data_IF_665019804610
#
_entry.id   IF_665019804610
#
_cell.length_a   1.000
_cell.length_b   1.000
_cell.length_c   1.000
_cell.angle_alpha   90.00
_cell.angle_beta   90.00
_cell.angle_gamma   90.00
#
_symmetry.space_group_name_H-M   'P 1'
#
loop_
_entity.id
_entity.type
_entity.pdbx_description
1 polymer ?
#
# COMPACT_ATOMS: atom_id res chain seq x y z
N UNK A 1 -10.99 30.80 -11.92
CA UNK A 1 -11.98 30.15 -11.29
C UNK A 1 -11.70 29.46 -9.80
N UNK A 2 -12.81 30.19 -8.75
CA UNK A 2 -12.47 29.67 -7.42
C UNK A 2 -13.38 28.08 -7.14
N UNK A 3 -12.62 27.13 -6.82
CA UNK A 3 -13.15 26.11 -6.61
C UNK A 3 -13.83 26.10 -5.63
N UNK A 4 -15.19 25.19 -5.39
CA UNK A 4 -16.50 25.90 -4.55
C UNK A 4 -15.66 25.16 -2.87
N UNK A 5 -16.63 25.95 -2.07
CA UNK A 5 -15.96 24.94 -0.74
C UNK A 5 -16.28 23.72 -0.63
N UNK A 6 -17.40 23.12 -1.26
CA UNK A 6 -17.55 21.20 -1.16
C UNK A 6 -16.29 20.53 -2.08
N UNK A 7 -15.72 21.51 -3.16
CA UNK A 7 -14.78 20.99 -3.57
C UNK A 7 -13.67 20.71 -3.25
N UNK A 8 -13.26 21.44 -2.47
CA UNK A 8 -12.22 21.30 -1.47
C UNK A 8 -12.19 20.64 -0.60
N UNK A 9 -13.01 20.74 0.12
CA UNK A 9 -13.50 20.05 1.31
C UNK A 9 -13.14 18.29 0.94
N UNK A 10 -13.92 17.68 -0.10
CA UNK A 10 -13.73 16.83 -0.70
C UNK A 10 -12.38 16.33 -1.33
N UNK A 11 -11.79 17.14 -1.41
CA UNK A 11 -10.01 17.43 -1.90
C UNK A 11 -9.37 16.83 -0.70
N UNK A 12 -9.59 17.24 0.49
CA UNK A 12 -9.20 17.39 1.31
C UNK A 12 -9.40 16.08 2.76
N UNK A 13 -10.58 15.58 2.08
CA UNK A 13 -11.03 14.59 2.59
C UNK A 13 -10.00 13.06 1.72
N UNK A 14 -10.47 13.03 0.62
CA UNK A 14 -9.50 12.00 0.05
C UNK A 14 -7.64 12.42 0.22
N UNK A 15 -7.27 13.43 0.19
CA UNK A 15 -5.65 13.65 1.08
C UNK A 15 -5.74 12.69 2.19
N UNK A 16 -7.02 12.86 3.06
CA UNK A 16 -6.41 11.57 4.34
C UNK A 16 -6.86 10.61 4.19
N UNK A 17 -7.91 10.02 3.15
CA UNK A 17 -7.80 8.89 3.47
C UNK A 17 -6.72 7.77 2.32
N UNK A 18 -5.74 8.82 1.07
CA UNK A 18 -4.92 8.02 0.66
C UNK A 18 -3.46 8.21 1.32
N UNK A 19 -3.58 9.08 2.75
CA UNK A 19 -2.89 8.91 3.71
C UNK A 19 -2.30 7.56 3.96
N UNK A 20 -3.62 7.53 4.80
CA UNK A 20 -4.02 6.70 5.84
C UNK A 20 -4.22 5.40 5.14
N UNK A 21 -4.17 4.99 3.49
CA UNK A 21 -3.92 4.17 3.08
C UNK A 21 -2.53 3.58 2.13
N UNK A 22 -1.88 4.46 2.54
CA UNK A 22 -0.36 4.26 2.37
C UNK A 22 0.40 3.89 3.53
N UNK A 23 0.05 4.91 4.84
CA UNK A 23 0.37 4.08 6.10
C UNK A 23 0.05 2.65 6.50
N UNK A 24 -1.11 2.29 6.27
CA UNK A 24 -1.51 1.38 6.50
C UNK A 24 -1.04 0.11 5.76
N UNK A 25 -0.97 0.33 4.25
CA UNK A 25 -0.66 -0.28 3.21
C UNK A 25 1.38 -0.65 3.72
N UNK A 26 1.68 -0.09 3.99
CA UNK A 26 3.59 0.04 4.02
C UNK A 26 3.37 -0.74 5.60
N UNK A 27 2.26 -0.43 6.84
CA UNK A 27 2.47 -2.01 8.00
C UNK A 27 2.32 -3.27 7.37
N UNK A 28 1.33 -3.32 6.41
CA UNK A 28 0.56 -4.99 5.41
C UNK A 28 1.76 -5.16 4.32
N UNK A 29 2.70 -4.74 3.66
CA UNK A 29 3.60 -4.69 3.23
C UNK A 29 4.86 -5.16 4.03
N UNK A 30 4.90 -4.55 4.90
CA UNK A 30 6.61 -4.96 5.84
C UNK A 30 6.18 -6.28 6.47
N UNK A 31 4.56 -6.71 6.64
CA UNK A 31 3.93 -7.87 7.97
C UNK A 31 4.38 -8.66 6.49
N UNK A 32 3.77 -8.81 5.40
CA UNK A 32 3.89 -9.70 4.28
C UNK A 32 5.56 -9.83 4.10
N UNK A 33 6.17 -9.38 3.37
CA UNK A 33 7.19 -8.92 3.37
C UNK A 33 8.78 -9.58 4.31
N UNK A 34 8.45 -9.45 5.79
CA UNK A 34 9.06 -10.03 6.72
C UNK A 34 8.80 -11.72 7.48
N UNK A 35 7.29 -11.54 7.58
CA UNK A 35 6.90 -12.91 8.12
C UNK A 35 5.89 -13.68 7.14
N UNK A 36 5.82 -12.92 5.82
CA UNK A 36 4.88 -13.60 4.62
C UNK A 36 4.80 -15.30 4.92
N UNK A 37 6.26 -16.22 4.58
CA UNK A 37 6.60 -17.84 4.57
C UNK A 37 5.34 -18.03 5.61
N UNK A 38 5.65 -17.83 6.98
CA UNK A 38 5.08 -18.26 8.26
C UNK A 38 3.76 -17.72 8.27
N UNK A 39 3.10 -16.78 7.60
CA UNK A 39 1.67 -16.87 7.93
C UNK A 39 1.18 -17.46 6.86
N UNK A 40 1.72 -17.68 5.22
CA UNK A 40 1.25 -18.70 4.55
C UNK A 40 1.17 -20.40 5.36
N UNK A 41 2.63 -20.70 5.63
CA UNK A 41 2.48 -21.40 6.22
C UNK A 41 1.40 -21.84 7.09
N UNK A 42 1.17 -20.96 8.37
CA UNK A 42 -0.61 -21.24 8.71
C UNK A 42 -1.90 -21.43 8.46
N UNK A 43 -1.73 -20.85 7.42
CA UNK A 43 -3.01 -21.01 6.35
C UNK A 43 -3.17 -21.80 5.28
N UNK A 44 -1.88 -22.31 4.75
CA UNK A 44 -1.86 -23.62 3.78
C UNK A 44 -1.26 -24.40 3.75
N UNK A 45 -0.65 -24.72 5.25
CA UNK A 45 -0.22 -25.98 5.87
C UNK A 45 1.72 -25.64 5.04
N UNK A 46 2.09 -26.65 4.80
CA UNK A 46 3.19 -26.71 4.43
C UNK A 46 3.89 -25.79 3.32
N UNK A 47 5.24 -25.17 2.87
CA UNK A 47 4.89 -24.48 1.78
C UNK A 47 6.33 -24.85 1.21
N UNK A 48 6.33 -24.86 0.22
CA UNK A 48 7.79 -24.89 -0.85
C UNK A 48 8.74 -23.50 -0.89
N UNK A 49 10.11 -23.98 -0.94
CA UNK A 49 10.74 -22.86 -0.71
C UNK A 49 10.23 -21.63 -1.88
N UNK A 50 9.53 -22.16 -3.08
CA UNK A 50 9.35 -21.23 -4.02
C UNK A 50 7.75 -20.46 -3.60
N UNK A 51 7.16 -20.90 -2.75
CA UNK A 51 6.10 -20.15 -1.76
C UNK A 51 6.33 -19.50 -1.24
N UNK A 52 7.82 -19.56 -0.42
CA UNK A 52 8.16 -18.23 0.76
C UNK A 52 8.26 -17.19 0.00
N UNK A 53 9.25 -17.62 -1.21
CA UNK A 53 9.49 -16.66 -2.03
C UNK A 53 8.44 -15.50 -2.46
N UNK A 54 7.47 -16.08 -3.11
CA UNK A 54 6.37 -15.66 -3.46
C UNK A 54 5.24 -14.43 -2.78
N UNK A 55 5.60 -15.70 -1.44
CA UNK A 55 4.69 -14.67 -0.01
C UNK A 55 5.14 -13.16 0.44
N UNK A 56 6.97 -13.34 -0.08
CA UNK A 56 7.26 -11.99 0.31
C UNK A 56 7.42 -10.55 -1.13
N UNK A 57 7.29 -11.63 -1.90
CA UNK A 57 7.48 -10.78 -3.26
C UNK A 57 6.16 -9.62 -3.63
N UNK A 58 4.58 -10.97 -3.52
CA UNK A 58 3.38 -10.38 -3.71
C UNK A 58 3.38 -8.88 -2.45
N UNK A 59 4.09 -8.39 -1.46
CA UNK A 59 3.84 -7.47 -0.52
C UNK A 59 4.15 -6.16 -1.11
N UNK A 60 5.07 -6.57 -2.03
CA UNK A 60 5.64 -4.88 -2.84
C UNK A 60 4.11 -4.09 -3.41
N UNK A 61 3.41 -4.99 -4.00
CA UNK A 61 1.83 -4.68 -4.30
C UNK A 61 1.10 -3.52 -3.48
N UNK A 62 0.98 -4.50 -2.20
CA UNK A 62 -0.23 -3.83 -1.09
C UNK A 62 -0.48 -2.02 -0.88
N UNK A 63 0.69 -1.76 -0.98
CA UNK A 63 0.71 0.03 -0.95
C UNK A 63 -0.15 0.58 -1.73
N UNK A 64 0.35 0.26 -3.13
CA UNK A 64 -0.38 0.62 -4.28
C UNK A 64 -2.02 -0.11 -4.95
N UNK A 65 -2.26 -1.22 -4.15
CA UNK A 65 -3.13 -2.33 -4.65
C UNK A 65 -3.95 -1.49 -3.51
N UNK A 66 -3.74 -1.37 -2.29
CA UNK A 66 -4.77 -0.39 -1.19
C UNK A 66 -5.51 0.90 -1.87
N UNK A 67 -4.49 1.50 -2.25
CA UNK A 67 -4.91 3.35 -3.10
C UNK A 67 -5.54 2.67 -4.18
N UNK A 68 -5.03 1.82 -5.34
CA UNK A 68 -6.21 1.82 -6.06
C UNK A 68 -7.26 1.08 -5.69
N UNK A 69 -8.02 0.25 -4.80
CA UNK A 69 -8.86 0.02 -4.30
C UNK A 69 -9.71 1.00 -3.85
N UNK A 70 -9.10 2.04 -3.18
CA UNK A 70 -9.75 3.16 -2.85
C UNK A 70 -10.58 4.12 -3.65
N UNK A 71 -9.03 4.24 -4.74
CA UNK A 71 -9.34 5.20 -5.64
C UNK A 71 -9.77 5.49 -6.41
N UNK A 72 -10.15 3.40 -6.87
CA UNK A 72 -11.96 3.27 -7.93
C UNK A 72 -13.08 3.77 -7.93
N UNK A 73 -13.37 3.91 -6.33
CA UNK A 73 -14.53 3.74 -5.93
C UNK A 73 -14.96 5.42 -5.75
N UNK A 74 -13.89 6.70 -5.40
CA UNK A 74 -13.75 7.89 -6.09
C UNK A 74 -13.68 8.28 -7.37
N UNK A 75 -13.08 8.09 -8.15
CA UNK A 75 -13.05 7.82 -9.57
C UNK A 75 -14.59 7.85 -10.11
N UNK A 76 -15.23 6.49 -10.03
CA UNK A 76 -16.83 5.89 -10.46
C UNK A 76 -17.95 7.18 -9.39
N UNK A 77 -17.57 7.62 -8.52
CA UNK A 77 -18.09 8.48 -7.67
C UNK A 77 -18.04 10.45 -8.30
N UNK A 78 -17.17 10.48 -9.13
CA UNK A 78 -16.59 11.58 -9.82
C UNK A 78 -16.91 12.21 -10.95
N UNK A 79 -16.82 10.48 -11.96
CA UNK A 79 -16.34 10.53 -13.03
C UNK A 79 -17.39 9.40 -13.74
N UNK A 80 -18.51 9.95 -14.68
CA UNK A 80 -19.08 8.79 -15.87
C UNK A 80 -18.18 8.41 -16.61
N UNK A 81 -16.89 8.85 -17.01
CA UNK A 81 -16.07 7.94 -18.02
C UNK A 81 -15.30 7.25 -17.33
N UNK A 82 -15.29 6.07 -18.36
CA UNK A 82 -14.95 4.58 -17.49
C UNK A 82 -13.18 5.02 -17.88
N UNK A 83 -12.94 5.36 -16.66
CA UNK A 83 -11.29 5.98 -16.49
C UNK A 83 -10.67 4.02 -15.45
N UNK A 84 -11.71 4.05 -15.17
CA UNK A 84 -11.53 2.26 -13.90
C UNK A 84 -11.21 1.29 -15.35
N UNK A 85 -11.60 1.10 -16.13
CA UNK A 85 -11.63 0.15 -17.17
C UNK A 85 -10.49 0.32 -17.78
N UNK A 86 -9.99 1.76 -18.10
CA UNK A 86 -9.14 2.08 -18.79
C UNK A 86 -7.41 1.63 -18.02
N UNK A 87 -7.20 2.02 -16.75
CA UNK A 87 -6.59 1.69 -15.47
C UNK A 87 -6.43 0.17 -15.57
N UNK A 88 -7.59 -0.55 -15.42
CA UNK A 88 -7.53 -1.80 -15.42
C UNK A 88 -6.67 -3.06 -16.57
N UNK A 89 -7.58 -2.30 -17.77
CA UNK A 89 -7.20 -2.23 -18.91
C UNK A 89 -5.51 -2.20 -19.21
N UNK A 90 -5.43 -0.99 -18.88
CA UNK A 90 -3.41 -0.46 -19.03
C UNK A 90 -2.41 -1.21 -17.98
N UNK A 91 -3.16 -1.87 -16.71
CA UNK A 91 -2.49 -2.63 -15.85
C UNK A 91 -2.27 -3.70 -16.25
N UNK A 92 -3.56 -4.65 -16.96
CA UNK A 92 -3.60 -6.25 -17.54
C UNK A 92 -2.34 -6.40 -18.41
N UNK A 93 -2.49 -5.01 -19.33
CA UNK A 93 -1.36 -5.32 -19.92
C UNK A 93 0.22 -5.07 -19.88
N UNK A 94 0.20 -4.55 -18.93
CA UNK A 94 1.49 -3.93 -18.17
C UNK A 94 2.16 -5.62 -17.21
N UNK A 95 0.97 -6.26 -17.11
CA UNK A 95 1.93 -7.32 -16.25
C UNK A 95 1.60 -8.16 -17.22
N UNK A 96 1.10 -8.92 -18.62
CA UNK A 96 1.14 -9.56 -19.62
C UNK A 96 2.41 -9.41 -20.18
N UNK A 97 3.29 -8.52 -20.12
CA UNK A 97 4.00 -7.32 -20.93
C UNK A 97 5.16 -8.08 -20.18
N UNK A 98 5.29 -7.33 -18.92
CA UNK A 98 6.25 -7.88 -18.03
C UNK A 98 6.54 -9.84 -17.65
N UNK A 99 5.28 -9.70 -17.89
CA UNK A 99 5.73 -11.24 -17.52
C UNK A 99 6.30 -12.24 -19.27
N UNK A 100 5.74 -11.92 -20.11
CA UNK A 100 6.79 -12.38 -21.58
C UNK A 100 7.61 -11.92 -21.54
N UNK A 101 8.18 -11.05 -21.03
CA UNK A 101 9.84 -10.52 -20.82
C UNK A 101 10.30 -11.34 -20.19
N UNK A 102 9.76 -11.45 -19.14
CA UNK A 102 10.58 -11.76 -17.92
C UNK A 102 10.69 -13.86 -18.21
N UNK A 103 9.82 -14.51 -18.89
CA UNK A 103 9.51 -15.72 -19.73
C UNK A 103 10.72 -15.59 -20.47
N UNK A 104 10.77 -14.70 -21.37
CA UNK A 104 11.70 -15.02 -22.52
C UNK A 104 13.30 -15.12 -21.99
N UNK A 105 13.66 -14.31 -20.83
CA UNK A 105 14.58 -14.16 -20.04
C UNK A 105 14.80 -15.83 -19.08
N UNK A 106 14.14 -16.39 -19.15
CA UNK A 106 13.89 -17.94 -18.30
C UNK A 106 13.56 -18.06 -17.32
N UNK A 107 12.46 -16.86 -16.55
CA UNK A 107 12.48 -16.72 -15.38
C UNK A 107 11.05 -17.82 -15.07
N UNK A 108 10.53 -18.56 -13.91
CA UNK A 108 9.97 -19.32 -14.15
C UNK A 108 8.62 -19.03 -14.08
N UNK A 109 7.49 -19.42 -14.39
CA UNK A 109 6.43 -19.37 -14.65
C UNK A 109 5.64 -18.50 -13.60
N UNK A 110 5.71 -18.51 -12.27
CA UNK A 110 5.46 -17.79 -10.85
C UNK A 110 5.79 -16.82 -10.27
N UNK A 111 7.43 -16.73 -10.63
CA UNK A 111 8.05 -15.55 -10.32
C UNK A 111 7.96 -14.53 -11.24
N UNK A 112 7.54 -15.25 -12.74
CA UNK A 112 7.31 -13.62 -13.58
C UNK A 112 6.10 -13.24 -13.47
N UNK A 113 4.89 -14.82 -13.14
CA UNK A 113 4.13 -13.51 -12.70
C UNK A 113 3.18 -12.76 -11.63
N UNK A 114 3.98 -13.14 -10.57
CA UNK A 114 4.22 -12.15 -9.47
C UNK A 114 4.86 -11.04 -9.39
N UNK A 115 6.20 -10.78 -10.35
CA UNK A 115 6.66 -9.70 -10.91
C UNK A 115 5.72 -8.66 -11.60
N UNK A 116 5.55 -9.59 -12.56
CA UNK A 116 3.92 -8.91 -13.62
C UNK A 116 2.58 -8.15 -12.56
N UNK A 117 2.62 -8.95 -11.66
CA UNK A 117 1.61 -8.77 -10.92
C UNK A 117 1.71 -6.98 -10.14
N UNK A 118 3.00 -7.24 -9.55
CA UNK A 118 3.71 -6.26 -8.81
C UNK A 118 3.95 -4.79 -9.89
N UNK A 119 4.01 -4.91 -10.92
CA UNK A 119 4.31 -4.09 -11.93
C UNK A 119 2.36 -3.87 -12.18
N UNK A 120 1.98 -4.32 -12.67
CA UNK A 120 0.75 -3.65 -12.96
C UNK A 120 -0.19 -3.42 -12.04
N UNK A 121 -0.50 -3.57 -10.70
CA UNK A 121 -0.46 -3.17 -9.52
C UNK A 121 0.21 -1.72 -9.74
N UNK A 122 1.32 -1.54 -9.51
CA UNK A 122 2.26 -0.03 -9.75
C UNK A 122 1.45 0.41 -10.65
N UNK A 123 1.74 0.21 -11.85
CA UNK A 123 0.69 1.23 -12.91
C UNK A 123 -0.96 1.41 -12.50
N UNK A 124 -1.37 0.35 -11.61
CA UNK A 124 -2.91 0.95 -11.28
C UNK A 124 -2.95 1.89 -10.95
N UNK A 125 -1.95 1.91 -9.42
CA UNK A 125 -1.99 2.48 -8.28
C UNK A 125 -1.72 4.42 -9.08
N UNK A 126 -0.76 3.83 -9.74
CA UNK A 126 -0.23 5.61 -10.43
C UNK A 126 -1.03 6.23 -11.08
N UNK A 127 -1.92 5.40 -12.19
CA UNK A 127 -2.92 6.01 -13.13
C UNK A 127 -4.04 6.51 -12.18
N UNK A 128 -4.61 5.84 -11.10
CA UNK A 128 -5.51 6.15 -9.92
C UNK A 128 -5.13 7.21 -9.61
N UNK A 129 -4.14 7.65 -9.17
CA UNK A 129 -3.29 8.69 -8.53
C UNK A 129 -3.59 9.71 -9.58
N UNK A 130 -3.13 9.79 -11.08
CA UNK A 130 -3.30 10.41 -12.04
C UNK A 130 -4.94 11.19 -12.26
N UNK A 131 -5.64 9.76 -12.21
CA UNK A 131 -6.77 10.49 -12.86
C UNK A 131 -7.69 11.07 -12.03
N UNK A 132 -7.48 10.44 -10.82
CA UNK A 132 -7.96 11.30 -9.58
C UNK A 132 -7.73 13.02 -9.10
N UNK A 133 -6.33 12.71 -9.38
CA UNK A 133 -5.71 14.35 -9.37
C UNK A 133 -6.35 14.91 -10.37
N UNK A 134 -6.65 14.53 -11.94
CA UNK A 134 -6.97 15.39 -13.03
C UNK A 134 -8.47 15.74 -12.57
N UNK A 135 -9.28 14.82 -12.23
CA UNK A 135 -10.80 15.02 -12.30
C UNK A 135 -10.69 15.84 -10.62
N UNK A 136 -10.21 16.00 -10.02
CA UNK A 136 -10.49 16.94 -8.57
C UNK A 136 -9.26 17.22 -8.77
N UNK A 137 -8.63 18.32 -9.69
CA UNK A 137 -7.76 19.03 -9.70
C UNK A 137 -6.72 19.18 -8.66
N UNK A 138 -6.59 18.28 -8.06
CA UNK A 138 -5.84 18.19 -6.39
C UNK A 138 -4.45 17.52 -6.44
N UNK A 139 -3.55 18.38 -6.04
CA UNK A 139 -1.95 17.44 -5.87
C UNK A 139 -2.16 16.44 -4.78
N UNK A 140 -2.28 15.35 -4.65
CA UNK A 140 -2.50 13.71 -4.04
C UNK A 140 -1.85 13.57 -3.48
N UNK A 141 -0.52 13.62 -4.03
CA UNK A 141 0.99 12.91 -3.72
C UNK A 141 1.63 14.22 -2.96
N UNK A 142 2.35 14.52 -2.04
CA UNK A 142 3.00 16.13 -1.34
C UNK A 142 3.87 15.41 -0.06
N UNK A 143 5.19 16.29 -0.42
CA UNK A 143 6.18 15.51 0.02
C UNK A 143 6.22 15.24 1.07
N UNK A 144 5.46 15.88 2.42
CA UNK A 144 5.61 15.67 3.45
C UNK A 144 4.78 14.33 3.43
N UNK A 145 3.75 13.54 2.92
CA UNK A 145 3.32 12.09 2.58
C UNK A 145 4.61 10.70 2.27
N UNK A 146 5.23 11.92 1.08
CA UNK A 146 6.54 10.63 0.55
C UNK A 146 7.56 10.36 2.01
N UNK A 147 7.54 11.98 2.54
CA UNK A 147 9.07 11.65 3.98
C UNK A 147 8.30 10.81 4.81
N UNK A 148 6.85 10.86 5.09
CA UNK A 148 6.39 10.14 5.87
C UNK A 148 6.44 8.88 5.46
N UNK A 149 6.05 8.00 4.42
CA UNK A 149 6.15 6.90 3.83
C UNK A 149 8.19 6.25 3.91
N UNK A 150 8.81 6.92 3.62
CA UNK A 150 9.72 6.81 3.75
C UNK A 150 10.67 6.45 4.99
N UNK A 151 10.15 7.12 6.25
CA UNK A 151 10.51 7.04 7.65
C UNK A 151 10.28 5.84 8.14
N UNK A 152 8.88 5.42 7.60
CA UNK A 152 7.98 4.53 7.86
C UNK A 152 8.38 3.09 7.40
N UNK A 153 8.87 3.25 6.17
CA UNK A 153 9.84 2.41 5.89
C UNK A 153 10.85 2.01 6.57
N UNK A 154 11.85 2.99 6.56
CA UNK A 154 12.92 2.68 7.82
C UNK A 154 12.65 2.49 9.16
N UNK A 155 11.43 2.74 9.73
CA UNK A 155 10.88 2.07 11.35
C UNK A 155 10.66 1.11 11.59
N UNK A 156 9.55 0.43 10.43
CA UNK A 156 9.41 -0.77 10.72
C UNK A 156 10.44 -1.91 9.61
N UNK A 157 11.69 -1.23 9.06
CA UNK A 157 12.59 -2.36 9.08
C UNK A 157 13.77 -2.32 10.29
N UNK A 158 13.59 -1.23 10.64
CA UNK A 158 14.83 -0.71 12.30
C UNK A 158 14.02 -2.11 13.09
N UNK A 159 12.84 -1.94 13.42
CA UNK A 159 11.43 -2.75 14.13
C UNK A 159 12.02 -4.24 14.02
N UNK A 160 12.02 -4.64 12.56
CA UNK A 160 12.28 -5.89 12.23
C UNK A 160 13.20 -6.58 12.96
N UNK A 161 14.72 -5.40 12.00
CA UNK A 161 15.80 -5.99 12.71
C UNK A 161 15.90 -5.65 14.47
N UNK A 162 15.44 -5.38 15.38
CA UNK A 162 15.15 -4.97 16.85
C UNK A 162 15.06 -6.65 17.01
N UNK A 163 13.78 -6.64 17.29
CA UNK A 163 12.92 -7.88 17.24
C UNK A 163 13.59 -9.09 16.66
N UNK A 164 14.11 -9.17 15.52
CA UNK A 164 14.80 -10.76 15.35
C UNK A 164 16.02 -10.75 15.78
N UNK A 165 16.32 -9.72 16.81
CA UNK A 165 17.79 -9.92 17.19
C UNK A 165 17.34 -9.77 18.89
N UNK A 166 15.96 -9.97 19.26
CA UNK A 166 15.49 -9.93 20.94
C UNK A 166 15.37 -11.72 20.92
N UNK A 167 14.45 -11.72 19.58
CA UNK A 167 13.91 -13.12 20.19
C UNK A 167 14.39 -14.29 18.80
N UNK A 168 14.36 -15.40 19.59
CA UNK A 168 14.79 -16.94 18.22
C UNK A 168 13.52 -17.68 17.70
N UNK A 169 12.53 -17.12 18.33
CA UNK A 169 11.30 -17.80 17.80
C UNK A 169 10.85 -17.31 16.88
N UNK A 170 10.65 -17.31 15.54
CA UNK A 170 9.70 -17.04 14.44
C UNK A 170 8.58 -16.54 15.02
N UNK A 171 7.82 -16.91 15.38
CA UNK A 171 6.62 -16.85 15.65
C UNK A 171 5.98 -15.91 17.03
N UNK A 172 6.93 -16.01 17.58
CA UNK A 172 7.15 -14.97 19.08
C UNK A 172 7.67 -13.40 18.38
N UNK A 173 8.50 -13.45 17.20
CA UNK A 173 9.03 -12.60 16.49
C UNK A 173 7.51 -11.92 15.64
N UNK A 174 6.96 -12.51 14.84
CA UNK A 174 5.38 -12.26 14.47
C UNK A 174 4.83 -11.92 15.05
N UNK A 175 4.38 -12.08 16.30
CA UNK A 175 3.65 -11.56 17.51
C UNK A 175 4.09 -10.36 17.81
N UNK A 176 5.34 -10.48 18.37
CA UNK A 176 5.61 -9.17 18.97
C UNK A 176 5.77 -8.06 17.96
N UNK A 177 6.27 -8.13 16.38
CA UNK A 177 6.07 -7.34 15.38
C UNK A 177 4.96 -6.32 15.19
N UNK A 178 4.00 -7.62 15.11
CA UNK A 178 2.83 -7.13 14.61
C UNK A 178 2.17 -6.00 15.77
N UNK A 179 2.11 -6.76 17.39
CA UNK A 179 1.96 -6.13 18.72
C UNK A 179 2.43 -4.52 19.08
N UNK A 180 3.69 -4.35 18.38
CA UNK A 180 4.29 -3.56 18.24
C UNK A 180 4.21 -2.19 17.60
N UNK A 181 4.12 -2.52 16.12
CA UNK A 181 3.51 -2.02 15.11
C UNK A 181 2.06 -1.42 15.37
N UNK A 182 0.96 -2.34 16.00
CA UNK A 182 -0.32 -1.73 16.81
C UNK A 182 0.29 -0.82 17.41
N UNK A 183 0.51 -1.05 18.37
CA UNK A 183 0.72 0.01 20.10
C UNK A 183 1.75 1.82 18.90
N UNK A 184 2.69 1.37 17.94
CA UNK A 184 3.24 2.57 17.40
C UNK A 184 2.26 3.41 16.57
N UNK A 185 1.50 2.46 15.77
CA UNK A 185 0.21 2.88 14.75
C UNK A 185 -0.95 3.86 15.87
N UNK A 186 -1.12 3.14 17.15
CA UNK A 186 -1.89 4.09 17.85
C UNK A 186 -1.06 5.36 18.75
N UNK A 187 -0.08 5.43 19.04
CA UNK A 187 1.02 6.35 19.52
C UNK A 187 1.15 7.72 18.38
N UNK A 188 1.41 6.86 16.88
CA UNK A 188 1.45 7.72 15.93
C UNK A 188 -0.08 8.29 15.60
N UNK A 189 -0.87 7.83 15.58
CA UNK A 189 -2.37 8.04 15.86
C UNK A 189 -2.56 9.67 16.47
N UNK A 190 -2.02 9.52 18.01
CA UNK A 190 -2.23 10.55 18.93
C UNK A 190 -1.44 11.58 19.13
N UNK A 191 -0.49 11.31 19.06
CA UNK A 191 0.67 12.12 18.89
C UNK A 191 0.74 13.20 17.89
N UNK A 192 1.22 12.37 16.59
CA UNK A 192 1.57 13.01 15.47
C UNK A 192 0.67 14.04 14.93
N UNK A 193 1.52 15.66 15.21
CA UNK A 193 1.46 16.51 14.16
C UNK A 193 1.26 16.62 12.85
N UNK A 194 1.22 15.68 12.49
CA UNK A 194 0.73 15.81 10.86
C UNK A 194 -0.50 15.92 10.12
N UNK A 195 -0.75 16.80 9.19
CA UNK A 195 -1.93 17.36 9.03
C UNK A 195 -3.07 16.79 8.94
N UNK A 196 -2.98 15.49 8.12
CA UNK A 196 -3.76 14.70 8.12
C UNK A 196 -4.30 13.53 8.93
N UNK A 197 -3.17 13.40 9.77
CA UNK A 197 -3.29 12.71 11.26
C UNK A 197 -4.01 13.92 12.10
N UNK A 198 -4.04 14.84 12.15
CA UNK A 198 -4.69 15.88 12.90
C UNK A 198 -6.23 15.88 12.53
N UNK A 199 -6.76 15.84 11.27
CA UNK A 199 -7.57 16.19 10.60
C UNK A 199 -8.44 14.82 10.70
N UNK A 200 -7.73 14.19 10.86
CA UNK A 200 -8.19 12.69 11.03
C UNK A 200 -9.21 12.48 12.73
N UNK A 201 -7.83 12.93 13.24
CA UNK A 201 -8.53 12.47 14.84
C UNK A 201 -9.84 13.83 14.96
N UNK A 202 -9.40 14.78 14.33
CA UNK A 202 -10.78 15.95 14.64
C UNK A 202 -11.97 14.94 14.48
N UNK A 203 -12.24 14.60 13.49
CA UNK A 203 -13.27 13.65 12.53
C UNK A 203 -13.66 12.33 13.46
N UNK A 204 -13.11 11.57 14.16
CA UNK A 204 -12.64 10.75 15.30
C UNK A 204 -13.23 10.65 16.49
N UNK A 205 -12.22 11.86 16.64
CA UNK A 205 -12.39 12.38 18.28
C UNK A 205 -13.61 13.66 18.67
N UNK A 206 -14.29 14.26 17.97
CA UNK A 206 -14.84 15.40 17.69
C UNK A 206 -14.21 16.28 18.37
N UNK A 207 -13.19 16.11 18.54
CA UNK A 207 -12.25 17.41 19.27
C UNK A 207 -11.95 17.99 17.90
#
# INVERSE_FOLDING_TARGET
MIASSNELELARKIRIIISWMFFVGIIGMSIMLFYGPIIVKYWLGEISHEGAIISRLIAFSIPLFMVTGILRSVIDSVSERGYNSIIYFSSAIVLLLVYFVLKYFGISNIVAGILGFNFGYSVSGILSIIFTKSILRIKLIYNELLITMVLQIIALSSLFILISSTFVNIEMQLLSYVTVSIIGSVLFFYKSNQYWVLQLRKKILNM
#
